data_IF_415293998157
#
_entry.id   IF_415293998157
#
_cell.length_a   1.000
_cell.length_b   1.000
_cell.length_c   1.000
_cell.angle_alpha   90.00
_cell.angle_beta   90.00
_cell.angle_gamma   90.00
#
_symmetry.space_group_name_H-M   'P 1'
#
loop_
_entity.id
_entity.type
_entity.pdbx_description
1 polymer ?
#
# COMPACT_ATOMS: atom_id res chain seq x y z
N UNK A 1 19.25 -13.29 -0.44
CA UNK A 1 18.22 -13.45 1.29
C UNK A 1 18.30 -12.46 2.21
N UNK A 2 19.07 -11.74 2.38
CA UNK A 2 19.41 -10.61 3.33
C UNK A 2 19.34 -9.37 3.13
N UNK A 3 19.47 -9.05 1.73
CA UNK A 3 18.68 -7.91 1.17
C UNK A 3 17.18 -8.14 1.24
N UNK A 4 16.94 -9.25 0.57
CA UNK A 4 15.09 -9.29 0.68
C UNK A 4 14.59 -8.73 2.35
N UNK A 5 15.42 -9.62 3.22
CA UNK A 5 14.58 -9.45 4.54
C UNK A 5 14.83 -7.70 5.37
N UNK A 6 16.13 -7.37 4.98
CA UNK A 6 16.22 -6.35 5.35
C UNK A 6 14.93 -4.90 4.47
N UNK A 7 15.12 -5.18 3.03
CA UNK A 7 14.09 -4.18 2.43
C UNK A 7 12.52 -4.84 2.63
N UNK A 8 12.00 -6.27 3.07
CA UNK A 8 10.78 -6.57 3.86
C UNK A 8 10.65 -5.49 4.95
N UNK A 9 11.82 -5.35 5.91
CA UNK A 9 11.64 -4.68 6.93
C UNK A 9 11.35 -3.48 6.74
N UNK A 10 12.18 -2.47 5.88
CA UNK A 10 12.13 -1.53 5.92
C UNK A 10 10.62 -0.91 5.06
N UNK A 11 10.10 -1.77 4.26
CA UNK A 11 9.23 -1.94 3.97
C UNK A 11 7.76 -1.94 4.68
N UNK A 12 7.89 -2.59 5.66
CA UNK A 12 6.80 -2.68 6.40
C UNK A 12 7.02 -1.87 7.20
N UNK A 13 7.98 -0.85 7.94
CA UNK A 13 8.16 0.40 8.19
C UNK A 13 7.42 1.52 7.85
N UNK A 14 7.81 1.39 6.32
CA UNK A 14 6.98 2.07 5.70
C UNK A 14 5.66 2.33 5.67
N UNK A 15 5.15 0.64 5.53
CA UNK A 15 3.94 0.83 5.25
C UNK A 15 2.54 1.47 6.39
N UNK A 16 3.18 1.47 7.43
CA UNK A 16 3.34 1.56 8.58
C UNK A 16 3.33 3.25 9.30
N UNK A 17 4.05 4.00 8.58
CA UNK A 17 4.44 5.38 8.38
C UNK A 17 3.54 6.12 7.58
N UNK A 18 3.27 5.22 6.59
CA UNK A 18 1.99 6.01 5.42
C UNK A 18 1.14 6.19 5.67
N UNK A 19 0.78 4.95 6.59
CA UNK A 19 -0.64 4.63 7.03
C UNK A 19 -1.37 6.02 8.16
N UNK A 20 -0.14 5.74 9.12
CA UNK A 20 0.11 6.99 10.30
C UNK A 20 -0.39 8.56 9.36
N UNK A 21 0.83 8.49 8.50
CA UNK A 21 0.51 10.29 7.45
C UNK A 21 -0.87 10.20 6.84
N UNK A 22 -1.09 9.20 6.52
CA UNK A 22 -2.32 9.21 5.20
C UNK A 22 -3.79 9.27 6.31
N UNK A 23 -3.88 8.29 7.17
CA UNK A 23 -4.80 8.24 7.62
C UNK A 23 -5.39 9.24 9.41
N UNK A 24 -3.88 10.15 9.56
CA UNK A 24 -4.40 10.59 10.92
C UNK A 24 -3.96 12.08 10.63
N UNK A 25 -4.17 12.45 9.33
CA UNK A 25 -4.02 14.25 8.93
C UNK A 25 -5.71 14.54 8.93
N UNK A 26 -5.64 15.77 9.28
CA UNK A 26 -7.41 16.18 9.43
C UNK A 26 -7.87 16.58 8.46
N UNK A 27 -7.31 16.37 7.18
CA UNK A 27 -8.34 16.30 6.15
C UNK A 27 -9.01 14.43 6.49
N UNK A 28 -8.27 14.23 5.78
CA UNK A 28 -8.62 12.11 6.09
C UNK A 28 -9.02 12.11 7.19
N UNK A 29 -9.12 12.36 8.78
CA UNK A 29 -10.42 12.27 9.44
C UNK A 29 -11.56 12.88 9.21
N UNK A 30 -11.79 14.09 8.50
CA UNK A 30 -12.71 14.42 8.23
C UNK A 30 -13.67 13.43 7.21
N UNK A 31 -12.99 13.36 5.94
CA UNK A 31 -13.62 12.21 4.93
C UNK A 31 -13.84 10.89 5.51
N UNK A 32 -13.35 10.24 6.41
CA UNK A 32 -13.52 9.14 7.16
C UNK A 32 -14.55 9.03 8.06
N UNK A 33 -14.93 10.25 8.62
CA UNK A 33 -16.14 10.04 9.13
C UNK A 33 -17.74 9.31 8.59
N UNK A 34 -17.71 9.12 8.00
CA UNK A 34 -18.54 8.18 6.77
C UNK A 34 -19.03 7.07 7.47
N UNK A 35 -17.12 6.51 7.95
CA UNK A 35 -17.02 4.97 8.31
C UNK A 35 -17.65 5.13 9.96
N UNK A 36 -17.40 6.01 10.55
CA UNK A 36 -17.25 5.95 12.32
C UNK A 36 -18.93 5.12 12.78
N UNK A 37 -19.74 4.87 12.20
CA UNK A 37 -20.83 3.80 12.55
C UNK A 37 -20.41 2.31 12.51
N UNK A 38 -19.53 1.81 11.64
CA UNK A 38 -18.86 0.57 11.60
C UNK A 38 -17.53 0.69 12.07
N UNK A 39 -16.77 1.64 12.47
CA UNK A 39 -15.51 1.54 12.95
C UNK A 39 -14.94 1.27 14.58
N UNK A 40 -14.22 0.15 15.14
CA UNK A 40 -14.40 -0.01 16.23
C UNK A 40 -13.70 1.44 16.85
N UNK A 41 -14.00 1.13 18.28
CA UNK A 41 -13.99 2.44 19.18
C UNK A 41 -13.12 2.63 19.81
N UNK A 42 -11.81 1.25 19.50
CA UNK A 42 -10.51 1.42 20.11
C UNK A 42 -9.67 0.06 19.27
N UNK A 43 -8.70 1.34 18.81
CA UNK A 43 -7.55 0.71 17.73
C UNK A 43 -6.33 -0.26 18.51
N UNK A 44 -6.06 -1.31 18.19
CA UNK A 44 -4.92 -2.47 18.86
C UNK A 44 -3.40 -1.50 18.31
N UNK A 45 -2.73 -0.50 18.50
CA UNK A 45 -1.29 0.32 17.36
C UNK A 45 -0.21 -1.00 17.40
N UNK A 46 -0.01 -1.99 18.18
CA UNK A 46 0.45 -3.06 18.24
C UNK A 46 -0.02 -3.73 16.84
N UNK A 47 -1.13 -4.44 16.83
CA UNK A 47 -1.77 -5.23 15.85
C UNK A 47 -1.36 -4.48 14.59
N UNK A 48 -1.89 -3.31 14.21
CA UNK A 48 -1.36 -2.39 12.79
C UNK A 48 0.32 -2.52 12.89
N UNK A 49 1.18 -1.75 13.38
CA UNK A 49 2.28 -2.69 13.31
C UNK A 49 2.89 -3.63 12.61
N UNK A 50 2.50 -4.56 13.53
CA UNK A 50 2.57 -6.42 13.65
C UNK A 50 1.95 -6.60 11.60
N UNK A 51 0.96 -6.28 11.48
CA UNK A 51 0.33 -6.46 9.89
C UNK A 51 0.99 -5.39 8.70
N UNK A 52 1.33 -4.49 9.10
CA UNK A 52 2.02 -3.70 8.14
C UNK A 52 3.47 -4.11 7.93
N UNK A 53 4.05 -4.81 8.75
CA UNK A 53 5.56 -5.56 8.71
C UNK A 53 5.28 -6.75 7.95
N UNK A 54 3.92 -7.38 7.95
CA UNK A 54 3.83 -8.48 7.23
C UNK A 54 3.57 -8.21 6.05
N UNK A 55 2.80 -7.45 6.11
CA UNK A 55 2.60 -7.01 4.23
C UNK A 55 3.60 -6.32 3.92
N UNK A 56 4.50 -5.83 4.65
CA UNK A 56 6.53 -5.67 3.89
C UNK A 56 6.90 -6.89 3.31
N UNK A 57 7.01 -7.59 3.98
CA UNK A 57 7.44 -9.31 3.36
C UNK A 57 6.49 -9.56 2.43
N UNK A 58 5.11 -10.13 2.45
CA UNK A 58 4.34 -10.81 1.62
C UNK A 58 4.77 -9.51 0.21
N UNK A 59 4.41 -8.06 0.25
CA UNK A 59 4.49 -7.32 -0.93
C UNK A 59 6.30 -7.10 -1.05
N UNK A 60 7.32 -7.22 -0.73
CA UNK A 60 8.42 -7.72 -1.54
C UNK A 60 8.34 -8.86 -2.09
N UNK A 61 7.70 -10.12 -1.12
CA UNK A 61 8.04 -11.51 -1.85
C UNK A 61 7.14 -11.51 -3.32
N UNK A 62 6.01 -10.82 -3.62
CA UNK A 62 5.29 -10.67 -4.40
C UNK A 62 5.81 -9.84 -5.54
N UNK A 63 6.69 -8.95 -5.39
CA UNK A 63 7.36 -8.73 -6.13
C UNK A 63 8.93 -9.38 -6.95
N UNK A 64 9.68 -9.99 -5.80
CA UNK A 64 10.35 -10.49 -6.16
C UNK A 64 9.97 -11.99 -6.94
N UNK A 65 8.81 -12.31 -6.93
CA UNK A 65 8.53 -13.35 -7.41
C UNK A 65 8.14 -13.21 -9.35
N UNK A 66 7.27 -12.08 -9.40
CA UNK A 66 7.13 -11.41 -10.45
C UNK A 66 7.86 -10.65 -11.52
N UNK A 67 9.22 -10.28 -10.57
CA UNK A 67 10.00 -9.93 -11.10
C UNK A 67 10.33 -9.94 -12.73
N UNK A 68 10.98 -10.91 -13.05
CA UNK A 68 11.24 -11.91 -14.03
C UNK A 68 9.84 -11.29 -15.42
N UNK A 69 8.77 -11.20 -14.81
CA UNK A 69 6.83 -10.71 -15.78
C UNK A 69 7.13 -9.63 -15.58
N UNK A 70 7.51 -8.76 -15.04
CA UNK A 70 6.70 -7.39 -14.48
C UNK A 70 7.14 -6.57 -16.04
N UNK A 71 6.73 -6.00 -16.51
CA UNK A 71 7.54 -5.13 -17.80
C UNK A 71 8.49 -4.01 -17.63
N UNK A 72 8.93 -3.41 -18.38
CA UNK A 72 10.17 -2.69 -18.11
C UNK A 72 11.28 -3.00 -18.35
N UNK A 73 12.53 -2.66 -18.75
CA UNK A 73 14.05 -2.88 -19.19
C UNK A 73 14.53 -2.56 -18.21
N UNK A 74 14.37 -1.70 -16.81
CA UNK A 74 15.28 -0.97 -15.39
C UNK A 74 14.42 -1.78 -14.49
N UNK A 75 15.07 -2.41 -12.97
CA UNK A 75 14.32 -2.17 -11.75
C UNK A 75 13.26 -1.10 -11.41
N UNK A 76 13.37 0.00 -12.09
CA UNK A 76 12.60 1.11 -11.36
C UNK A 76 11.20 0.72 -12.42
N UNK A 77 11.26 0.68 -13.54
CA UNK A 77 10.40 0.53 -14.38
C UNK A 77 9.57 -0.70 -14.35
N UNK A 78 10.52 -1.63 -13.40
CA UNK A 78 9.41 -3.08 -12.92
C UNK A 78 8.59 -2.48 -11.55
N UNK A 79 9.23 -1.90 -10.61
CA UNK A 79 8.90 -1.34 -10.05
C UNK A 79 7.28 -0.24 -9.53
N UNK A 80 7.98 0.66 -10.70
CA UNK A 80 6.41 1.17 -11.34
C UNK A 80 5.26 0.58 -11.82
N UNK A 81 5.62 -0.73 -12.84
CA UNK A 81 4.43 -1.42 -13.13
C UNK A 81 3.92 -2.04 -11.93
N UNK A 82 4.83 -2.84 -11.06
CA UNK A 82 4.09 -3.61 -10.20
C UNK A 82 3.36 -2.76 -9.36
N UNK A 83 3.73 -1.69 -8.78
CA UNK A 83 3.06 -0.72 -8.01
C UNK A 83 1.86 0.03 -8.87
N UNK A 84 1.66 0.12 -9.64
CA UNK A 84 0.31 0.49 -10.34
C UNK A 84 -0.61 -0.88 -10.44
N UNK A 85 0.09 -2.18 -10.64
CA UNK A 85 -0.70 -3.73 -10.66
C UNK A 85 -1.23 -3.96 -9.11
N UNK A 86 -0.38 -3.49 -8.06
CA UNK A 86 -0.82 -3.80 -6.94
C UNK A 86 -1.71 -2.68 -6.44
N UNK A 87 -1.60 -1.44 -7.19
CA UNK A 87 -2.67 -0.11 -6.60
C UNK A 87 -4.60 -0.72 -7.09
N UNK A 88 -4.18 -1.34 -8.75
CA UNK A 88 -5.39 -1.33 -9.38
C UNK A 88 -6.41 -2.59 -8.54
N UNK A 89 -5.19 -3.72 -8.09
CA UNK A 89 -5.81 -5.05 -7.45
C UNK A 89 -6.83 -4.50 -6.38
N UNK A 90 -5.30 -3.78 -5.16
CA UNK A 90 -6.43 -3.39 -3.89
C UNK A 90 -6.74 -2.41 -3.32
N UNK A 91 -6.49 -1.38 -4.55
CA UNK A 91 -6.86 0.07 -3.96
C UNK A 91 -8.27 0.66 -5.00
N UNK A 92 -8.17 0.26 -6.08
CA UNK A 92 -9.08 0.12 -6.90
C UNK A 92 -10.47 -0.33 -7.02
N UNK A 93 -10.02 -1.76 -6.80
CA UNK A 93 -11.37 -2.51 -6.86
C UNK A 93 -12.04 -2.63 -4.92
N UNK A 94 -11.49 -2.00 -4.28
CA UNK A 94 -11.59 -1.54 -2.79
C UNK A 94 -12.44 -0.96 -3.02
N UNK A 95 -12.13 0.32 -3.53
CA UNK A 95 -12.69 1.41 -3.89
C UNK A 95 -14.09 1.58 -4.60
N UNK A 96 -13.87 0.82 -5.72
CA UNK A 96 -15.48 0.49 -6.64
C UNK A 96 -16.34 -1.07 -5.94
N UNK A 97 -15.50 -1.75 -4.85
CA UNK A 97 -16.99 -1.99 -4.18
C UNK A 97 -17.34 -1.43 -2.94
N UNK A 98 -16.52 -0.18 -2.74
CA UNK A 98 -16.86 0.76 -1.54
C UNK A 98 -18.00 1.84 -2.31
N UNK A 99 -17.88 2.03 -3.46
CA UNK A 99 -18.93 2.50 -4.13
C UNK A 99 -20.46 2.03 -4.35
N UNK A 100 -19.83 1.23 -4.82
CA UNK A 100 -21.27 -0.31 -4.66
C UNK A 100 -22.20 -0.62 -3.63
N UNK A 101 -21.42 -0.93 -2.60
CA UNK A 101 -22.03 -0.93 -1.71
C UNK A 101 -22.56 -0.38 -0.55
N UNK A 102 -21.76 0.97 -0.34
CA UNK A 102 -22.24 1.72 0.70
C UNK A 102 -21.81 3.42 0.14
N UNK A 103 -23.15 3.94 0.75
CA UNK A 103 -23.41 5.80 0.52
C UNK A 103 -22.14 6.57 1.44
N UNK A 104 -20.80 6.29 0.35
CA UNK A 104 -19.68 6.56 0.65
C UNK A 104 -19.53 8.53 -0.41
N UNK A 105 -19.08 9.74 0.37
CA UNK A 105 -18.89 10.75 -0.95
C UNK A 105 -17.92 10.39 -1.53
N UNK A 106 -18.31 10.85 -2.65
CA UNK A 106 -17.13 10.73 -3.84
C UNK A 106 -15.74 10.97 -3.37
N UNK A 107 -15.44 12.16 -2.34
CA UNK A 107 -14.05 12.74 -2.36
C UNK A 107 -13.60 11.81 -1.39
N UNK A 108 -14.18 11.54 -0.55
CA UNK A 108 -13.41 10.16 0.41
C UNK A 108 -13.31 9.17 -0.54
N UNK A 109 -13.42 8.87 -1.77
CA UNK A 109 -13.70 7.33 -2.65
C UNK A 109 -11.75 7.95 -3.28
N UNK A 110 -11.91 9.32 -3.99
CA UNK A 110 -10.98 10.41 -4.25
C UNK A 110 -9.87 9.79 -3.80
N UNK A 111 -10.05 10.01 -2.30
CA UNK A 111 -8.86 10.55 -1.04
C UNK A 111 -8.03 9.34 -1.22
N UNK A 112 -9.15 8.37 -0.79
CA UNK A 112 -8.04 6.71 -0.58
C UNK A 112 -7.78 6.52 -2.08
N UNK A 113 -8.26 6.43 -3.22
CA UNK A 113 -7.63 6.05 -4.72
C UNK A 113 -6.47 6.84 -4.55
N UNK A 114 -6.28 8.22 -4.54
CA UNK A 114 -5.13 8.82 -4.47
C UNK A 114 -4.03 8.50 -3.66
N UNK A 115 -4.58 8.28 -2.24
CA UNK A 115 -3.58 8.08 -0.98
C UNK A 115 -2.82 6.50 -1.44
N UNK A 116 -3.93 5.67 -1.46
CA UNK A 116 -3.11 4.38 -2.49
C UNK A 116 -2.34 4.41 -3.45
N UNK A 117 -2.64 4.89 -4.22
CA UNK A 117 -1.78 5.36 -5.46
C UNK A 117 -0.32 6.00 -5.01
N UNK A 118 -0.69 7.00 -4.24
CA UNK A 118 0.94 7.20 -3.50
C UNK A 118 2.02 6.43 -2.98
N UNK A 119 0.89 5.22 -2.42
CA UNK A 119 1.51 4.48 -1.13
C UNK A 119 2.06 3.51 -1.95
N UNK A 120 1.71 3.10 -3.19
CA UNK A 120 2.04 1.99 -4.05
C UNK A 120 2.82 2.33 -4.79
N UNK A 121 2.93 3.50 -5.29
CA UNK A 121 4.09 4.38 -6.10
C UNK A 121 5.81 4.15 -5.34
N UNK A 122 5.39 4.68 -4.26
CA UNK A 122 6.76 5.10 -2.96
C UNK A 122 7.14 3.62 -2.68
N UNK A 123 6.72 2.61 -2.39
CA UNK A 123 6.50 0.99 -2.51
C UNK A 123 7.53 0.11 -3.78
N UNK A 124 6.86 1.02 -4.85
CA UNK A 124 7.22 0.17 -5.93
C UNK A 124 8.62 0.48 -6.34
N UNK A 125 8.76 1.84 -6.22
CA UNK A 125 10.05 2.62 -6.45
C UNK A 125 11.12 2.11 -5.37
N UNK A 126 10.68 1.55 -3.96
CA UNK A 126 11.86 0.96 -3.08
C UNK A 126 11.99 -0.53 -3.81
N UNK A 127 11.14 -1.16 -4.41
CA UNK A 127 11.39 -2.24 -4.44
C UNK A 127 12.23 -2.15 -5.97
N UNK A 128 11.77 -1.35 -7.03
CA UNK A 128 12.57 -1.32 -7.77
C UNK A 128 13.72 -1.21 -8.46
N UNK A 129 14.43 -0.41 -6.90
CA UNK A 129 15.99 0.39 -6.57
C UNK A 129 16.41 -0.50 -5.90
N UNK A 130 15.84 -1.20 -5.00
CA UNK A 130 16.42 -2.18 -3.48
C UNK A 130 16.46 -3.74 -4.29
N UNK A 131 15.24 -3.98 -4.37
CA UNK A 131 15.06 -5.66 -4.66
C UNK A 131 15.46 -6.10 -6.20
N UNK A 132 16.71 -5.83 -6.61
CA UNK A 132 16.85 -6.45 -7.89
C UNK A 132 17.21 -7.98 -7.56
N UNK A 133 16.39 -9.29 -8.09
CA UNK A 133 17.15 -10.33 -7.79
C UNK A 133 18.25 -10.37 -8.88
N UNK A 134 19.73 -10.99 -7.84
CA UNK A 134 20.80 -11.42 -8.54
C UNK A 134 20.39 -12.47 -9.11
N UNK A 135 20.43 -12.24 -10.60
CA UNK A 135 20.88 -13.61 -11.43
C UNK A 135 22.33 -13.42 -11.69
#
# INVERSE_FOLDING_TARGET
MTGYIIISIISGILFGVMDAVINANPLAQRLYLVYKPIAKTSLNPIAGIVIDLVFGFIMAGLFWLLYASLPGATGLLKGLSFALMMWFFRVVMYVATQWMMFTIPIQTLFYTLAAGLGEMLILGILYGLALKPLI
#
